data_IF_262469919654
#
_entry.id   IF_262469919654
#
_cell.length_a   1.000
_cell.length_b   1.000
_cell.length_c   1.000
_cell.angle_alpha   90.00
_cell.angle_beta   90.00
_cell.angle_gamma   90.00
#
_symmetry.space_group_name_H-M   'P 1'
#
loop_
_entity.id
_entity.type
_entity.pdbx_description
1 polymer ?
#
# COMPACT_ATOMS: atom_id res chain seq x y z
N UNK A 1 -5.61 -22.58 11.96
CA UNK A 1 -4.97 -22.29 13.69
C UNK A 1 -7.02 -23.24 14.26
N UNK A 2 -6.45 -24.08 15.11
CA UNK A 2 -7.42 -24.60 16.04
C UNK A 2 -8.07 -23.56 16.95
N UNK A 3 -9.21 -23.16 17.22
CA UNK A 3 -9.41 -22.04 18.96
C UNK A 3 -9.69 -23.68 19.86
N UNK A 4 -9.19 -22.87 21.24
CA UNK A 4 -8.80 -23.85 22.62
C UNK A 4 -10.45 -24.81 21.96
N UNK A 5 -11.16 -25.09 21.77
CA UNK A 5 -12.24 -25.98 21.71
C UNK A 5 -12.56 -27.24 20.90
N UNK A 6 -11.08 -27.15 20.03
CA UNK A 6 -11.41 -28.25 18.75
C UNK A 6 -11.81 -28.03 17.35
N UNK A 7 -12.71 -27.37 17.77
CA UNK A 7 -13.70 -26.93 16.20
C UNK A 7 -13.03 -26.14 15.29
N UNK A 8 -13.37 -27.22 14.35
CA UNK A 8 -12.97 -27.00 13.39
C UNK A 8 -12.57 -25.43 12.11
N UNK A 9 -10.68 -25.48 11.77
CA UNK A 9 -10.68 -23.92 10.84
C UNK A 9 -11.60 -23.58 10.66
N UNK A 10 -11.41 -21.90 11.24
CA UNK A 10 -12.10 -20.71 11.37
C UNK A 10 -12.86 -20.59 9.40
N UNK A 11 -13.82 -20.64 10.04
CA UNK A 11 -14.85 -20.88 8.13
C UNK A 11 -14.50 -19.66 7.46
N UNK A 12 -13.84 -19.68 6.78
CA UNK A 12 -13.61 -18.33 5.51
C UNK A 12 -12.78 -17.47 6.60
N UNK A 13 -11.56 -17.77 7.34
CA UNK A 13 -10.51 -17.26 7.50
C UNK A 13 -11.04 -15.75 8.35
N UNK A 14 -12.07 -15.86 9.12
CA UNK A 14 -12.52 -14.65 10.46
C UNK A 14 -11.51 -14.88 11.49
N UNK A 15 -11.13 -14.36 11.74
CA UNK A 15 -10.41 -14.35 13.37
C UNK A 15 -11.29 -14.18 14.36
N UNK A 16 -11.52 -14.98 15.13
CA UNK A 16 -12.25 -14.82 16.21
C UNK A 16 -12.07 -14.01 17.71
N UNK A 17 -11.14 -13.66 17.39
CA UNK A 17 -10.30 -12.33 18.39
C UNK A 17 -8.60 -12.35 18.34
N UNK A 18 -8.10 -11.84 18.91
CA UNK A 18 -6.73 -11.28 18.92
C UNK A 18 -6.20 -10.99 20.26
N UNK A 19 -5.42 -11.63 20.78
CA UNK A 19 -5.22 -11.87 22.59
C UNK A 19 -6.04 -11.43 23.25
N UNK A 20 -6.40 -10.78 23.84
CA UNK A 20 -7.77 -10.55 24.71
C UNK A 20 -8.96 -10.19 24.40
N UNK A 21 -8.62 -9.78 22.95
CA UNK A 21 -9.89 -9.17 22.58
C UNK A 21 -10.86 -10.23 21.79
N UNK A 22 -12.11 -9.83 21.39
CA UNK A 22 -12.98 -10.58 20.79
C UNK A 22 -13.41 -9.87 19.22
N UNK A 23 -13.35 -10.38 18.41
CA UNK A 23 -14.01 -10.13 16.61
C UNK A 23 -15.61 -10.85 16.71
N UNK A 24 -16.21 -9.79 16.31
CA UNK A 24 -17.41 -10.29 15.88
C UNK A 24 -17.54 -9.49 13.57
N UNK A 25 -18.11 -10.52 13.07
CA UNK A 25 -18.36 -10.06 11.46
C UNK A 25 -19.52 -10.18 11.10
N UNK A 26 -19.87 -9.30 10.01
CA UNK A 26 -21.10 -9.62 9.25
C UNK A 26 -20.68 -11.05 8.47
N UNK A 27 -22.09 -10.97 7.45
CA UNK A 27 -22.20 -11.76 6.86
C UNK A 27 -20.98 -11.49 5.89
N UNK A 28 -20.68 -10.48 4.93
CA UNK A 28 -19.33 -10.10 4.21
C UNK A 28 -18.25 -10.18 4.80
N UNK A 29 -17.98 -10.77 5.89
CA UNK A 29 -16.92 -10.97 6.22
C UNK A 29 -16.09 -9.67 6.60
N UNK A 30 -16.82 -8.11 7.46
CA UNK A 30 -16.29 -7.01 7.58
C UNK A 30 -16.63 -6.99 9.26
N UNK A 31 -15.40 -6.74 9.91
CA UNK A 31 -15.15 -6.40 11.40
C UNK A 31 -16.13 -5.87 11.79
N UNK A 32 -17.97 -6.02 12.92
CA UNK A 32 -18.23 -5.44 12.97
C UNK A 32 -18.54 -4.69 14.53
N UNK A 33 -17.48 -5.90 15.05
CA UNK A 33 -17.32 -5.99 17.02
C UNK A 33 -16.08 -5.81 17.15
N UNK A 34 -15.26 -5.08 17.97
CA UNK A 34 -13.55 -5.27 18.31
C UNK A 34 -13.20 -4.42 19.49
N UNK A 35 -13.20 -5.35 21.05
CA UNK A 35 -12.97 -4.56 22.31
C UNK A 35 -14.39 -3.85 22.47
N UNK A 36 -14.86 -2.61 22.55
CA UNK A 36 -15.64 -1.80 23.16
C UNK A 36 -16.15 -0.64 21.75
N UNK A 37 -15.55 -1.14 20.69
CA UNK A 37 -15.72 -0.70 19.22
C UNK A 37 -17.05 -1.41 18.80
N UNK A 38 -17.77 -0.52 17.85
CA UNK A 38 -18.56 -0.95 16.81
C UNK A 38 -18.50 -0.62 15.68
N UNK A 39 -18.58 -1.56 14.58
CA UNK A 39 -18.00 -0.89 13.56
C UNK A 39 -19.29 -1.34 12.32
N UNK A 40 -19.53 0.04 11.87
CA UNK A 40 -20.57 0.53 10.30
C UNK A 40 -20.27 0.18 8.56
N UNK A 41 -19.95 -0.95 7.81
CA UNK A 41 -19.72 -0.06 6.58
C UNK A 41 -20.73 -0.05 5.54
N UNK A 42 -20.99 0.61 4.33
CA UNK A 42 -21.43 0.40 3.24
C UNK A 42 -21.08 -0.67 2.19
N UNK A 43 -22.44 -0.71 1.96
CA UNK A 43 -22.66 -2.13 0.62
C UNK A 43 -21.01 -2.01 -0.70
N UNK A 44 -20.14 -1.16 -0.31
CA UNK A 44 -19.13 -1.10 -1.03
C UNK A 44 -17.45 -1.46 -0.08
N UNK A 45 -17.81 -1.88 1.12
CA UNK A 45 -16.86 -2.57 1.90
C UNK A 45 -16.33 -1.51 2.66
N UNK A 46 -16.87 -0.06 2.95
CA UNK A 46 -16.68 1.03 3.10
C UNK A 46 -15.99 1.22 4.76
N UNK A 47 -15.84 1.82 6.00
CA UNK A 47 -16.22 2.15 6.97
C UNK A 47 -16.75 3.15 7.16
N UNK A 48 -17.84 3.56 7.28
CA UNK A 48 -18.85 4.24 7.68
C UNK A 48 -18.89 5.12 8.71
N UNK A 49 -18.99 4.37 10.00
CA UNK A 49 -18.97 4.86 11.83
C UNK A 49 -18.10 3.90 12.34
N UNK A 50 -17.45 4.47 13.33
CA UNK A 50 -16.98 3.68 14.64
C UNK A 50 -17.92 4.71 15.71
N UNK A 51 -18.31 3.50 16.98
CA UNK A 51 -18.57 4.26 17.88
C UNK A 51 -17.93 3.22 18.75
N UNK A 52 -17.34 4.25 20.03
CA UNK A 52 -16.12 3.75 20.74
C UNK A 52 -16.60 4.51 22.36
N UNK A 53 -17.05 3.72 23.23
CA UNK A 53 -17.14 4.24 24.30
C UNK A 53 -18.31 5.71 24.18
N UNK A 54 -18.05 6.95 24.19
CA UNK A 54 -19.14 8.10 24.40
C UNK A 54 -18.73 8.96 23.00
N UNK A 55 -18.14 8.16 22.50
CA UNK A 55 -17.53 8.98 20.81
C UNK A 55 -18.48 7.91 19.72
N UNK A 56 -18.23 8.62 18.46
CA UNK A 56 -18.82 8.20 17.16
C UNK A 56 -17.94 9.19 16.15
N UNK A 57 -17.06 8.02 15.07
CA UNK A 57 -16.44 8.63 14.16
C UNK A 57 -17.20 8.61 13.06
N UNK A 58 -17.21 9.45 11.62
CA UNK A 58 -17.48 9.43 10.76
C UNK A 58 -17.07 9.51 9.55
N UNK A 59 -16.89 8.51 8.62
CA UNK A 59 -15.41 8.36 7.16
C UNK A 59 -16.91 8.61 6.10
N UNK A 60 -16.09 9.84 5.06
CA UNK A 60 -16.22 10.15 4.01
C UNK A 60 -15.52 10.05 2.65
N UNK A 61 -16.21 9.19 1.80
CA UNK A 61 -14.97 8.57 0.38
C UNK A 61 -15.44 9.40 -0.82
N UNK A 62 -14.61 9.63 -1.81
CA UNK A 62 -14.87 9.87 -3.01
C UNK A 62 -15.38 8.73 -3.74
N UNK A 63 -15.68 9.68 -4.97
CA UNK A 63 -16.39 8.12 -6.01
C UNK A 63 -15.09 6.89 -6.11
N UNK A 64 -14.31 7.28 -6.09
CA UNK A 64 -12.79 6.27 -6.38
C UNK A 64 -12.52 5.72 -4.62
N UNK A 65 -13.70 5.37 -3.88
CA UNK A 65 -13.30 4.79 -2.65
C UNK A 65 -11.79 5.60 -1.70
N UNK A 66 -11.45 7.23 -2.18
CA UNK A 66 -10.55 7.26 -1.25
C UNK A 66 -11.22 8.10 -0.10
N UNK A 67 -10.87 7.91 1.28
CA UNK A 67 -11.43 8.70 2.40
C UNK A 67 -10.91 10.09 2.42
N UNK A 68 -11.92 11.39 2.18
CA UNK A 68 -11.76 12.26 1.88
C UNK A 68 -11.89 13.03 2.90
N UNK A 69 -12.32 12.38 4.23
CA UNK A 69 -12.70 12.97 5.31
C UNK A 69 -12.85 12.04 6.56
N UNK A 70 -12.50 12.15 8.10
CA UNK A 70 -12.80 11.39 9.11
C UNK A 70 -13.37 13.31 10.03
N UNK A 71 -14.32 12.42 11.18
CA UNK A 71 -14.72 13.70 11.95
C UNK A 71 -15.47 12.53 12.95
N UNK A 72 -14.91 12.74 14.39
CA UNK A 72 -15.58 12.37 15.84
C UNK A 72 -16.24 13.74 16.43
N UNK A 73 -17.53 12.84 16.84
CA UNK A 73 -18.12 13.93 17.89
C UNK A 73 -18.59 12.91 18.86
N UNK A 74 -19.44 13.65 19.91
CA UNK A 74 -19.40 13.14 21.44
C UNK A 74 -20.77 12.41 20.98
N UNK A 75 -21.16 11.62 21.33
CA UNK A 75 -22.32 10.79 20.82
C UNK A 75 -23.75 10.89 21.70
N UNK A 76 -23.87 11.96 22.73
CA UNK A 76 -24.44 12.72 23.23
C UNK A 76 -24.65 14.01 23.65
N UNK A 77 -23.54 14.55 22.98
CA UNK A 77 -23.22 16.09 23.04
C UNK A 77 -23.43 17.46 22.31
N UNK A 78 -24.19 16.36 21.06
CA UNK A 78 -24.12 17.25 20.01
C UNK A 78 -23.94 16.94 18.77
N UNK A 79 -23.61 18.52 17.63
CA UNK A 79 -23.52 18.32 16.32
C UNK A 79 -22.44 18.66 15.98
N UNK A 80 -21.73 19.56 16.79
CA UNK A 80 -20.16 19.60 16.79
C UNK A 80 -19.06 18.59 16.59
N UNK A 81 -17.93 18.60 15.76
CA UNK A 81 -17.03 17.94 15.81
C UNK A 81 -16.34 18.11 16.94
N UNK A 82 -15.67 17.18 17.54
CA UNK A 82 -14.88 17.43 18.46
C UNK A 82 -13.18 17.07 17.72
N UNK A 83 -13.18 16.46 16.66
CA UNK A 83 -11.94 16.60 15.94
C UNK A 83 -12.66 15.98 14.45
N UNK A 84 -11.73 16.99 13.56
CA UNK A 84 -11.94 16.67 12.23
C UNK A 84 -10.72 16.87 11.41
N UNK A 85 -10.52 15.95 10.39
CA UNK A 85 -9.13 15.86 9.39
C UNK A 85 -10.22 15.50 8.08
N UNK A 86 -9.72 16.66 7.56
CA UNK A 86 -9.92 16.49 5.74
C UNK A 86 -8.94 16.11 5.05
N UNK A 87 -8.78 15.23 3.61
CA UNK A 87 -8.11 14.50 3.02
C UNK A 87 -7.94 14.74 1.91
N UNK A 88 -6.74 15.08 0.99
CA UNK A 88 -6.48 15.41 -0.25
C UNK A 88 -5.32 14.10 -0.63
N UNK A 89 -5.50 13.80 -2.35
CA UNK A 89 -5.26 12.72 -2.67
C UNK A 89 -4.50 13.25 -4.14
N UNK A 90 -3.16 12.19 -4.82
CA UNK A 90 -2.25 12.74 -5.74
C UNK A 90 -2.94 11.16 -6.17
N UNK A 91 -3.68 10.68 -7.17
CA UNK A 91 -4.20 9.61 -7.13
C UNK A 91 -4.16 8.63 -6.45
N UNK A 92 -3.84 7.54 -5.82
CA UNK A 92 -4.07 7.03 -4.60
C UNK A 92 -3.35 6.90 -3.72
N UNK A 93 -2.42 8.52 -3.28
CA UNK A 93 -1.16 8.62 -2.66
C UNK A 93 -1.48 10.02 -1.82
N UNK A 94 -1.67 9.54 -0.81
CA UNK A 94 -2.13 10.83 0.44
C UNK A 94 -1.30 11.93 -0.05
N UNK A 95 -1.33 12.91 -0.49
CA UNK A 95 -0.91 14.51 -0.60
C UNK A 95 -1.22 15.20 0.36
N UNK A 96 -2.31 15.44 0.83
CA UNK A 96 -2.66 16.42 1.96
C UNK A 96 -3.56 15.98 3.28
N UNK A 97 -2.97 16.40 4.33
CA UNK A 97 -4.43 16.23 4.92
C UNK A 97 -4.48 17.67 6.24
N UNK A 98 -5.69 18.39 6.55
CA UNK A 98 -6.36 19.47 7.14
C UNK A 98 -6.73 18.72 8.77
N UNK A 99 -5.52 18.32 9.40
CA UNK A 99 -6.30 18.72 10.89
C UNK A 99 -6.75 19.80 11.59
N UNK A 100 -8.29 19.63 12.27
CA UNK A 100 -8.75 20.89 12.64
C UNK A 100 -7.89 21.56 13.93
N UNK A 101 -7.71 22.77 14.37
CA UNK A 101 -6.74 23.07 14.48
C UNK A 101 -5.14 23.14 14.87
N UNK A 102 -4.65 22.03 13.47
CA UNK A 102 -3.50 21.86 13.11
C UNK A 102 -3.14 22.70 11.93
N UNK A 103 -3.97 22.80 11.04
CA UNK A 103 -4.01 23.07 9.85
C UNK A 103 -3.69 22.34 8.57
N UNK A 104 -3.24 22.77 7.09
CA UNK A 104 -2.93 21.63 5.95
C UNK A 104 -1.08 21.16 6.58
N UNK A 105 -0.98 20.31 6.27
CA UNK A 105 0.37 19.01 5.81
C UNK A 105 0.29 18.84 4.71
N UNK A 106 1.40 19.08 4.19
CA UNK A 106 1.69 18.12 2.96
C UNK A 106 2.43 17.54 3.01
N UNK A 107 2.41 16.15 2.48
CA UNK A 107 3.75 15.10 2.58
C UNK A 107 4.39 15.26 1.34
N UNK A 108 5.54 14.41 0.81
CA UNK A 108 6.70 14.53 0.22
C UNK A 108 7.07 13.21 -0.12
N UNK A 109 7.20 12.85 -1.08
CA UNK A 109 7.38 11.29 -0.97
C UNK A 109 8.58 10.42 -1.60
N UNK A 110 9.37 10.21 -2.11
CA UNK A 110 10.45 9.68 -2.58
C UNK A 110 10.13 9.24 -4.10
N UNK A 111 10.68 9.95 -4.71
CA UNK A 111 10.39 9.75 -6.47
C UNK A 111 10.41 8.43 -7.16
N UNK A 112 11.59 7.07 -6.35
CA UNK A 112 11.38 6.34 -6.66
C UNK A 112 10.60 5.25 -6.04
N UNK A 113 10.48 5.37 -5.00
CA UNK A 113 9.44 4.55 -4.03
C UNK A 113 7.86 5.78 -3.51
N UNK A 114 6.93 5.42 -4.42
CA UNK A 114 6.65 6.66 -4.06
C UNK A 114 5.23 6.37 -2.75
N UNK A 115 5.40 5.89 -1.87
CA UNK A 115 4.67 5.53 -0.54
C UNK A 115 5.70 5.90 0.43
N UNK A 116 6.95 5.86 -0.21
CA UNK A 116 8.38 6.73 1.33
C UNK A 116 8.02 7.82 1.38
N UNK A 117 7.73 8.63 2.54
CA UNK A 117 7.46 9.86 2.69
C UNK A 117 8.95 10.43 2.89
N UNK A 118 9.42 11.49 2.70
CA UNK A 118 10.82 12.05 2.83
C UNK A 118 10.65 13.30 3.54
N UNK A 119 9.25 14.06 3.39
CA UNK A 119 8.90 14.90 4.36
C UNK A 119 7.81 15.55 4.22
N UNK A 120 7.16 16.67 4.90
CA UNK A 120 6.12 16.83 5.53
C UNK A 120 6.24 18.51 5.70
N UNK A 121 5.57 19.42 5.14
CA UNK A 121 5.64 21.03 4.91
C UNK A 121 4.22 21.48 5.96
N UNK A 122 3.91 22.35 6.81
CA UNK A 122 3.50 22.52 7.42
C UNK A 122 3.59 24.15 7.56
N UNK A 123 2.64 25.07 7.60
CA UNK A 123 2.08 26.26 7.71
C UNK A 123 2.20 27.06 6.41
N UNK A 124 2.18 28.25 6.20
CA UNK A 124 2.24 29.39 5.00
C UNK A 124 3.26 30.28 5.01
N UNK A 125 3.58 30.59 3.86
CA UNK A 125 4.68 31.78 3.41
C UNK A 125 6.04 31.63 4.30
N UNK A 126 6.13 32.72 5.12
CA UNK A 126 7.03 32.83 6.44
C UNK A 126 6.83 31.78 7.55
N UNK A 127 5.95 31.02 7.75
CA UNK A 127 5.52 30.09 9.01
C UNK A 127 5.50 28.47 8.00
N UNK A 128 6.14 28.39 6.93
CA UNK A 128 6.93 27.20 6.72
C UNK A 128 7.26 26.53 7.62
N UNK A 129 7.11 25.33 8.27
CA UNK A 129 7.97 24.72 8.82
C UNK A 129 8.24 23.02 7.60
N UNK A 130 9.49 22.64 7.77
CA UNK A 130 9.51 21.46 7.14
C UNK A 130 9.96 20.61 7.92
N UNK A 131 9.99 18.97 7.85
CA UNK A 131 9.62 17.83 9.14
C UNK A 131 10.58 16.92 7.97
N UNK A 132 11.45 16.16 7.99
CA UNK A 132 12.17 15.16 7.67
C UNK A 132 12.08 14.08 8.21
N UNK A 133 11.38 12.51 7.19
CA UNK A 133 11.28 11.42 7.84
C UNK A 133 12.62 10.93 7.34
N UNK A 134 12.58 9.74 8.69
CA UNK A 134 13.74 8.59 8.32
C UNK A 134 13.14 7.63 8.48
N UNK A 135 13.10 6.59 7.52
CA UNK A 135 12.66 5.30 6.96
C UNK A 135 13.18 4.22 7.16
N UNK A 136 12.71 3.09 7.65
CA UNK A 136 13.33 1.66 7.77
C UNK A 136 13.19 1.50 5.89
N UNK A 137 13.94 0.34 5.35
CA UNK A 137 14.07 -0.15 4.23
C UNK A 137 13.01 -0.67 3.68
N UNK A 138 11.78 -1.12 4.35
CA UNK A 138 10.51 -0.48 3.54
C UNK A 138 10.00 0.58 3.59
N UNK A 139 10.22 1.62 3.65
CA UNK A 139 10.08 3.08 3.53
C UNK A 139 9.01 3.54 4.80
N UNK A 140 8.81 2.73 6.07
CA UNK A 140 8.09 3.18 7.28
C UNK A 140 8.71 3.56 8.17
N UNK A 141 8.32 5.26 8.30
CA UNK A 141 8.59 6.45 9.27
C UNK A 141 9.30 5.47 10.55
N UNK A 142 10.20 5.97 11.03
CA UNK A 142 11.23 5.66 12.23
C UNK A 142 11.10 6.80 13.05
N UNK A 143 11.62 8.08 12.87
CA UNK A 143 11.75 9.06 13.14
C UNK A 143 11.18 10.33 12.41
N UNK A 144 11.05 11.14 12.88
CA UNK A 144 11.30 12.65 12.14
C UNK A 144 11.65 13.68 12.99
N UNK A 145 12.51 14.49 12.40
CA UNK A 145 13.78 15.81 12.80
C UNK A 145 13.18 16.96 11.70
N UNK A 146 12.93 18.06 12.62
CA UNK A 146 13.03 19.39 12.39
C UNK A 146 13.99 19.67 11.73
N UNK A 147 14.11 21.33 10.18
CA UNK A 147 14.66 21.32 9.88
C UNK A 147 16.62 21.30 10.45
N UNK A 148 16.93 22.23 11.58
CA UNK A 148 18.00 22.28 12.34
C UNK A 148 18.49 20.70 12.72
N UNK A 149 17.87 19.28 12.46
CA UNK A 149 18.29 17.97 13.08
C UNK A 149 17.59 17.91 14.07
N UNK A 150 16.91 18.25 15.02
CA UNK A 150 16.00 18.04 16.24
C UNK A 150 14.94 16.85 16.14
N UNK A 151 15.07 16.04 16.88
CA UNK A 151 14.43 14.54 16.55
C UNK A 151 12.64 15.46 17.61
N UNK A 152 11.59 15.32 16.63
CA UNK A 152 10.91 15.73 16.86
C UNK A 152 9.72 14.59 17.56
N UNK A 153 9.87 13.57 16.64
CA UNK A 153 9.31 11.90 16.45
C UNK A 153 10.00 11.08 16.38
N UNK A 154 10.04 10.23 17.18
CA UNK A 154 10.69 8.72 17.24
C UNK A 154 9.67 7.29 17.55
N UNK A 155 8.99 6.65 16.64
CA UNK A 155 8.25 5.48 17.01
C UNK A 155 9.12 3.84 17.33
N UNK A 156 8.60 3.12 18.09
CA UNK A 156 9.30 1.79 17.91
C UNK A 156 8.35 0.95 17.07
N UNK A 157 8.61 0.59 16.23
CA UNK A 157 7.26 -0.25 15.05
C UNK A 157 7.77 -1.42 15.05
N UNK A 158 6.97 -2.39 15.53
CA UNK A 158 6.86 -3.51 14.97
C UNK A 158 6.76 -4.35 14.23
N UNK A 159 7.37 -5.43 13.67
CA UNK A 159 7.10 -6.30 12.18
C UNK A 159 6.52 -6.02 11.34
N UNK A 160 5.10 -6.38 12.43
CA UNK A 160 3.54 -5.54 10.84
C UNK A 160 2.88 -4.28 11.67
N UNK A 161 4.29 -3.40 11.52
CA UNK A 161 3.33 -1.88 11.37
C UNK A 161 3.09 -1.39 12.82
N UNK A 162 2.99 -2.66 13.71
CA UNK A 162 2.27 -1.80 15.31
C UNK A 162 3.27 -0.99 15.93
N UNK A 163 3.07 0.31 16.01
CA UNK A 163 3.69 1.66 16.58
C UNK A 163 3.49 1.46 17.91
N UNK A 164 4.41 0.48 18.85
CA UNK A 164 4.08 0.15 20.05
C UNK A 164 4.23 0.94 21.18
N UNK A 165 5.19 1.92 20.53
CA UNK A 165 5.22 3.45 21.63
C UNK A 165 6.23 4.42 20.83
N UNK A 166 6.07 5.72 21.31
CA UNK A 166 6.15 7.09 20.81
C UNK A 166 7.39 8.01 21.76
N UNK A 167 7.74 8.89 21.01
CA UNK A 167 8.25 9.63 21.50
C UNK A 167 8.25 11.16 20.99
N UNK A 168 7.63 11.79 21.10
CA UNK A 168 7.81 13.35 20.82
C UNK A 168 8.40 14.35 21.90
N UNK A 169 9.56 14.61 21.43
CA UNK A 169 10.54 15.43 22.15
C UNK A 169 10.21 17.32 22.32
N UNK A 170 9.18 17.34 21.27
CA UNK A 170 9.08 18.87 21.30
C UNK A 170 8.53 19.32 22.04
N UNK A 171 8.06 19.18 23.48
CA UNK A 171 7.23 19.40 23.97
C UNK A 171 5.86 19.70 24.12
N UNK A 172 5.53 19.62 22.96
CA UNK A 172 4.06 19.68 21.91
C UNK A 172 4.41 18.38 21.25
N UNK A 173 2.88 17.56 21.16
CA UNK A 173 2.49 16.58 20.62
C UNK A 173 2.75 16.48 18.84
N UNK A 174 3.52 15.96 18.24
CA UNK A 174 3.98 15.88 16.82
C UNK A 174 2.95 14.72 16.00
N UNK A 175 2.11 15.28 15.39
CA UNK A 175 0.84 14.19 14.85
C UNK A 175 1.85 13.51 13.67
N UNK A 176 2.38 12.41 14.09
CA UNK A 176 2.50 11.45 12.47
C UNK A 176 1.75 10.03 12.67
N UNK A 177 0.86 10.37 11.68
CA UNK A 177 -0.22 9.37 11.68
C UNK A 177 0.67 7.92 10.55
N UNK A 178 1.90 8.50 9.53
CA UNK A 178 1.88 7.45 8.59
C UNK A 178 2.45 6.17 9.19
N UNK A 179 2.39 5.07 8.32
CA UNK A 179 3.00 3.47 9.12
C UNK A 179 2.98 2.77 8.00
N UNK A 180 3.11 1.74 7.75
CA UNK A 180 3.77 0.75 6.74
C UNK A 180 3.45 1.69 5.42
N UNK A 181 4.15 1.30 3.86
CA UNK A 181 3.77 2.37 3.24
C UNK A 181 1.83 2.36 2.49
N UNK A 182 1.54 3.43 2.54
CA UNK A 182 0.03 3.78 1.85
C UNK A 182 -0.79 3.61 3.70
N UNK A 183 -0.46 3.41 4.49
CA UNK A 183 -0.98 3.56 5.81
C UNK A 183 -1.42 4.63 6.66
N UNK A 184 -2.20 5.08 7.20
CA UNK A 184 -2.78 6.48 8.01
C UNK A 184 -3.41 5.98 9.54
N UNK A 185 -2.67 5.75 10.57
CA UNK A 185 -3.32 5.79 11.52
C UNK A 185 -4.10 6.40 12.00
N UNK A 186 -5.24 5.76 12.39
CA UNK A 186 -6.49 6.22 13.09
C UNK A 186 -6.33 5.95 14.91
N UNK A 187 -6.78 6.94 15.30
CA UNK A 187 -6.75 7.10 16.74
C UNK A 187 -7.93 6.83 17.48
N UNK A 188 -8.80 6.69 16.57
CA UNK A 188 -9.99 6.74 17.14
C UNK A 188 -10.67 5.18 17.31
N UNK A 189 -9.94 4.38 16.31
CA UNK A 189 -9.89 3.14 16.16
C UNK A 189 -8.70 2.36 16.55
N UNK A 190 -7.44 2.77 16.41
CA UNK A 190 -6.26 1.77 16.40
C UNK A 190 -5.80 1.20 14.99
N UNK A 191 -6.95 1.33 14.69
CA UNK A 191 -6.57 0.46 12.71
C UNK A 191 -5.61 1.65 12.03
N UNK A 192 -5.02 0.93 10.97
CA UNK A 192 -4.40 2.08 9.97
C UNK A 192 -5.77 1.72 8.69
N UNK A 193 -5.48 3.29 8.31
CA UNK A 193 -6.71 3.25 7.05
C UNK A 193 -5.50 2.52 5.88
N UNK A 194 -5.82 1.76 4.86
CA UNK A 194 -5.02 1.21 3.74
C UNK A 194 -6.03 1.27 2.56
N UNK A 195 -6.12 2.44 1.82
CA UNK A 195 -7.29 3.00 0.55
C UNK A 195 -8.43 1.74 0.86
N UNK A 196 -8.58 0.90 0.40
CA UNK A 196 -9.64 0.26 0.08
C UNK A 196 -9.84 -0.91 1.48
N UNK A 197 -8.55 -0.78 2.35
CA UNK A 197 -9.29 -1.95 3.59
C UNK A 197 -8.71 -0.67 4.76
N UNK A 198 -9.07 -1.66 5.80
CA UNK A 198 -8.38 -0.83 7.45
C UNK A 198 -7.30 -2.63 7.72
N UNK A 199 -6.52 -2.34 8.52
CA UNK A 199 -5.40 -3.23 9.17
C UNK A 199 -5.43 -2.79 10.04
N UNK A 200 -5.43 -4.12 10.92
CA UNK A 200 -5.17 -4.23 12.56
C UNK A 200 -3.94 -4.94 12.91
N UNK A 201 -3.07 -3.76 13.15
CA UNK A 201 -1.30 -4.34 13.44
C UNK A 201 -1.01 -5.14 14.70
N UNK A 202 -1.76 -5.22 15.21
CA UNK A 202 -1.64 -6.40 16.72
C UNK A 202 -1.91 -7.22 16.23
N UNK A 203 -2.45 -7.69 15.06
CA UNK A 203 -3.21 -9.14 14.49
C UNK A 203 -2.11 -9.29 13.46
N UNK A 204 -1.32 -7.80 12.74
CA UNK A 204 -1.07 -8.24 11.07
C UNK A 204 -2.28 -8.62 10.02
N UNK A 205 -3.30 -8.18 10.27
CA UNK A 205 -3.91 -8.29 8.99
C UNK A 205 -5.22 -7.30 8.84
N UNK A 206 -6.00 -7.82 7.58
CA UNK A 206 -6.71 -6.63 7.30
C UNK A 206 -7.92 -7.28 7.59
N UNK A 207 -9.16 -5.94 8.38
CA UNK A 207 -10.64 -6.25 8.83
C UNK A 207 -11.54 -6.26 8.20
N UNK A 208 -11.69 -6.90 7.18
CA UNK A 208 -12.09 -7.04 6.18
C UNK A 208 -11.18 -7.63 4.66
N UNK A 209 -12.81 -8.51 3.94
CA UNK A 209 -11.78 -9.26 3.04
C UNK A 209 -11.81 -8.64 1.90
N UNK A 210 -10.68 -9.54 0.90
CA UNK A 210 -9.91 -8.36 -0.15
C UNK A 210 -11.08 -8.13 -1.17
N UNK A 211 -11.09 -6.95 -1.77
CA UNK A 211 -12.25 -6.37 -2.55
C UNK A 211 -11.83 -7.59 -3.78
N UNK A 212 -10.54 -7.66 -4.22
CA UNK A 212 -10.55 -8.46 -5.38
C UNK A 212 -10.69 -10.33 -5.26
N UNK A 213 -11.09 -10.57 -4.18
CA UNK A 213 -11.22 -11.91 -4.07
C UNK A 213 -9.62 -13.07 -3.55
N UNK A 214 -10.11 -14.10 -4.54
CA UNK A 214 -8.75 -14.68 -4.59
C UNK A 214 -8.09 -14.31 -5.43
N UNK A 215 -8.44 -12.85 -6.24
CA UNK A 215 -6.80 -12.58 -6.96
C UNK A 215 -5.99 -12.31 -6.00
N UNK A 216 -6.19 -11.63 -4.84
CA UNK A 216 -5.23 -11.41 -3.94
C UNK A 216 -5.07 -12.16 -2.95
N UNK A 217 -4.92 -13.28 -3.27
CA UNK A 217 -4.68 -14.12 -2.43
C UNK A 217 -5.69 -15.60 -1.81
N UNK A 218 -5.31 -16.66 -1.24
CA UNK A 218 -6.35 -17.40 -0.36
C UNK A 218 -6.44 -17.01 0.82
N UNK A 219 -6.06 -16.34 1.16
CA UNK A 219 -6.05 -15.76 2.92
C UNK A 219 -6.32 -14.13 2.30
N UNK A 220 -7.77 -14.23 2.81
CA UNK A 220 -8.66 -12.66 2.13
C UNK A 220 -8.34 -11.54 2.71
N UNK A 221 -7.90 -11.67 4.24
CA UNK A 221 -7.69 -11.05 4.95
C UNK A 221 -6.18 -10.88 5.37
N UNK A 222 -5.45 -11.47 4.84
CA UNK A 222 -3.47 -11.52 4.56
C UNK A 222 -3.49 -9.73 3.97
N UNK A 223 -2.11 -9.50 5.20
CA UNK A 223 -1.47 -8.17 4.39
C UNK A 223 -0.57 -8.55 3.52
N UNK A 224 0.66 -9.06 3.95
CA UNK A 224 1.85 -9.99 2.90
C UNK A 224 2.51 -11.20 3.72
N UNK A 225 2.67 -11.93 2.98
CA UNK A 225 3.21 -13.08 3.37
C UNK A 225 4.80 -12.66 4.25
N UNK A 226 5.52 -11.62 4.01
CA UNK A 226 6.59 -10.98 4.95
C UNK A 226 6.45 -9.53 4.55
N UNK A 227 5.88 -8.36 5.34
CA UNK A 227 6.01 -7.26 5.30
C UNK A 227 7.41 -6.84 5.38
N UNK A 228 8.36 -6.69 5.51
CA UNK A 228 9.89 -6.28 5.23
C UNK A 228 10.32 -6.82 3.70
N UNK A 229 9.62 -7.13 3.13
CA UNK A 229 9.75 -7.66 1.71
C UNK A 229 8.58 -6.93 0.97
N UNK A 230 7.46 -6.86 1.42
CA UNK A 230 6.27 -6.75 0.45
C UNK A 230 5.49 -5.80 0.78
N UNK A 231 4.97 -4.93 0.30
CA UNK A 231 3.96 -3.58 0.75
C UNK A 231 2.79 -3.95 -0.27
N UNK A 232 2.05 -3.78 0.62
CA UNK A 232 0.29 -4.01 -0.11
C UNK A 232 -0.07 -1.85 0.16
N UNK A 233 0.47 -1.17 -0.66
CA UNK A 233 -0.18 0.44 -0.32
C UNK A 233 -1.64 0.77 -0.72
N UNK A 234 -2.03 -0.30 -1.44
CA UNK A 234 -3.44 0.02 -1.74
C UNK A 234 -4.97 -0.86 -0.89
N UNK A 235 -4.13 -1.56 0.23
CA UNK A 235 -5.10 -2.73 0.36
C UNK A 235 -5.47 -3.75 -0.14
N UNK A 236 -4.63 -4.16 -1.49
CA UNK A 236 -5.41 -5.26 -2.66
C UNK A 236 -4.14 -6.32 -2.64
N UNK A 237 -3.99 -7.17 -1.69
CA UNK A 237 -3.06 -7.93 -2.10
C UNK A 237 -3.03 -8.83 -2.83
N UNK A 238 -2.37 -8.29 -3.82
CA UNK A 238 -1.72 -9.39 -5.10
C UNK A 238 -0.32 -9.80 -4.70
N UNK A 239 -0.64 -11.09 -3.95
CA UNK A 239 0.69 -11.87 -3.77
C UNK A 239 0.79 -12.85 -5.40
N UNK A 240 2.23 -12.73 -5.92
CA UNK A 240 2.86 -13.44 -6.82
C UNK A 240 3.31 -14.49 -6.50
N UNK A 241 2.65 -15.91 -6.55
CA UNK A 241 2.82 -17.00 -6.17
C UNK A 241 4.40 -17.88 -7.04
N UNK A 242 5.14 -18.13 -6.79
CA UNK A 242 6.20 -18.73 -7.33
C UNK A 242 5.94 -19.41 -8.95
N UNK A 243 4.79 -19.69 -9.07
CA UNK A 243 4.83 -20.18 -10.45
C UNK A 243 4.09 -18.81 -11.45
N UNK A 244 3.92 -17.92 -10.86
CA UNK A 244 3.36 -16.59 -11.17
C UNK A 244 4.11 -15.99 -12.75
N UNK A 245 3.82 -15.58 -13.67
CA UNK A 245 4.87 -15.30 -14.79
C UNK A 245 4.96 -13.81 -14.48
N UNK A 246 5.92 -12.67 -14.82
CA UNK A 246 6.61 -11.72 -14.76
C UNK A 246 7.03 -11.69 -16.34
N UNK A 247 6.06 -10.87 -17.12
CA UNK A 247 6.38 -10.45 -18.89
C UNK A 247 6.84 -9.10 -18.91
N UNK A 248 7.75 -9.56 -19.81
CA UNK A 248 8.62 -7.83 -20.25
C UNK A 248 8.27 -7.78 -21.74
N UNK A 249 8.35 -5.85 -22.32
CA UNK A 249 7.93 -6.44 -23.74
C UNK A 249 9.52 -5.75 -24.24
N UNK A 250 9.67 -6.13 -25.74
CA UNK A 250 10.79 -5.85 -26.04
C UNK A 250 12.01 -6.80 -26.55
N UNK A 251 13.20 -6.52 -26.76
CA UNK A 251 14.34 -6.95 -26.91
C UNK A 251 14.67 -8.28 -25.80
N UNK A 252 14.81 -7.83 -24.67
CA UNK A 252 15.20 -8.09 -23.50
C UNK A 252 16.89 -8.66 -23.44
N UNK A 253 17.28 -7.33 -24.59
CA UNK A 253 19.13 -7.64 -23.83
C UNK A 253 19.49 -6.60 -23.02
N UNK A 254 20.53 -7.51 -22.66
CA UNK A 254 21.17 -6.64 -21.05
C UNK A 254 21.22 -4.88 -21.27
N UNK A 255 21.66 -4.83 -22.80
CA UNK A 255 21.64 -3.04 -23.31
C UNK A 255 20.20 -2.57 -22.92
N UNK A 256 19.08 -3.54 -23.22
CA UNK A 256 17.70 -3.04 -23.38
C UNK A 256 17.48 -2.91 -22.73
N UNK A 257 17.72 -3.66 -20.83
CA UNK A 257 17.73 -3.64 -19.72
C UNK A 257 18.40 -1.99 -18.55
N UNK A 258 19.70 -1.88 -18.89
CA UNK A 258 20.63 -0.81 -18.34
C UNK A 258 20.33 0.12 -18.88
N UNK A 259 19.44 0.69 -20.46
CA UNK A 259 18.88 1.55 -21.19
C UNK A 259 17.64 2.19 -21.01
N UNK A 260 17.07 1.56 -19.79
CA UNK A 260 15.44 1.29 -19.73
C UNK A 260 15.08 2.80 -19.27
N UNK A 261 13.92 3.32 -19.71
CA UNK A 261 13.39 4.43 -19.31
C UNK A 261 12.84 4.77 -17.61
N UNK A 262 13.72 4.78 -16.92
CA UNK A 262 13.79 4.82 -15.37
C UNK A 262 14.46 3.80 -14.40
N UNK A 263 15.14 3.05 -15.02
CA UNK A 263 16.09 2.35 -15.02
C UNK A 263 17.21 2.71 -14.12
N UNK A 264 17.66 2.52 -12.98
CA UNK A 264 19.01 2.95 -12.27
C UNK A 264 19.93 1.38 -11.95
N UNK A 265 21.31 2.19 -12.14
CA UNK A 265 22.55 0.88 -11.42
C UNK A 265 22.78 1.16 -10.43
N UNK A 266 23.25 0.88 -9.23
CA UNK A 266 24.04 0.97 -8.29
C UNK A 266 25.71 0.26 -8.62
N UNK A 267 26.11 0.81 -7.75
CA UNK A 267 27.85 0.28 -7.85
C UNK A 267 28.35 -0.85 -7.98
N UNK A 268 27.52 -2.19 -7.45
CA UNK A 268 27.57 -3.29 -7.90
C UNK A 268 26.84 -3.94 -9.53
N UNK A 269 26.39 -2.46 -10.25
CA UNK A 269 25.57 -2.83 -11.27
C UNK A 269 24.51 -3.61 -11.60
N UNK A 270 23.69 -3.49 -9.90
CA UNK A 270 22.21 -3.70 -9.99
C UNK A 270 21.39 -3.22 -10.03
N UNK A 271 20.62 -3.67 -11.14
CA UNK A 271 19.36 -2.52 -11.74
C UNK A 271 18.49 -2.30 -10.76
N UNK A 272 17.75 -0.99 -10.49
CA UNK A 272 16.17 -0.78 -9.72
C UNK A 272 15.32 -0.36 -11.07
N UNK A 273 13.60 -0.40 -10.77
CA UNK A 273 12.78 0.22 -11.67
C UNK A 273 13.18 -0.85 -12.90
N UNK A 274 12.81 -1.93 -13.43
CA UNK A 274 12.73 -2.61 -14.49
C UNK A 274 11.57 -2.79 -14.73
N UNK A 275 10.76 -1.84 -15.26
CA UNK A 275 9.27 -1.75 -15.91
C UNK A 275 8.75 -3.43 -16.46
N UNK A 276 8.18 -3.81 -15.99
CA UNK A 276 7.26 -5.25 -16.21
C UNK A 276 5.92 -5.15 -15.90
N UNK A 277 5.58 -6.65 -16.26
CA UNK A 277 3.79 -6.78 -15.85
C UNK A 277 3.69 -7.91 -15.14
N UNK A 278 3.18 -7.75 -14.17
CA UNK A 278 2.82 -9.17 -13.48
C UNK A 278 1.34 -9.58 -12.85
N UNK A 279 0.65 -10.34 -12.37
CA UNK A 279 -0.43 -10.56 -11.91
C UNK A 279 -0.73 -11.87 -11.20
N UNK A 280 -1.07 -12.12 -10.23
CA UNK A 280 -1.22 -13.22 -9.66
C UNK A 280 -2.30 -14.31 -10.62
N UNK A 281 -2.06 -15.30 -10.71
CA UNK A 281 -2.83 -16.26 -11.89
C UNK A 281 -3.28 -15.76 -12.90
N UNK A 282 -2.61 -14.79 -13.78
CA UNK A 282 -3.02 -14.41 -15.03
C UNK A 282 -2.53 -14.77 -16.33
N UNK A 283 -2.87 -15.23 -17.40
CA UNK A 283 -2.24 -15.72 -18.60
C UNK A 283 -1.58 -14.86 -19.17
N UNK A 284 -0.38 -15.17 -20.07
CA UNK A 284 0.51 -14.48 -20.85
C UNK A 284 0.04 -13.25 -22.06
N UNK A 285 -1.62 -13.23 -22.50
CA UNK A 285 -2.38 -12.59 -22.76
C UNK A 285 -2.70 -11.11 -22.49
N UNK A 286 -3.15 -11.57 -21.10
CA UNK A 286 -3.71 -10.58 -19.70
C UNK A 286 -1.75 -9.42 -19.41
N UNK A 287 -1.15 -10.12 -19.62
CA UNK A 287 0.30 -9.61 -19.21
C UNK A 287 1.16 -9.15 -20.58
N UNK A 288 0.76 -9.23 -21.37
CA UNK A 288 1.35 -8.99 -22.61
C UNK A 288 0.53 -7.99 -23.74
N UNK A 289 -0.88 -7.94 -23.53
CA UNK A 289 -1.55 -6.74 -23.51
C UNK A 289 -1.36 -5.12 -23.57
N UNK A 290 -0.59 -4.98 -22.57
CA UNK A 290 -0.18 -3.63 -22.79
C UNK A 290 1.28 -3.09 -23.47
N UNK A 291 1.86 -4.38 -24.43
CA UNK A 291 2.86 -4.26 -24.92
C UNK A 291 2.52 -3.96 -26.50
N UNK A 292 3.43 -2.95 -26.95
CA UNK A 292 3.02 -2.41 -28.31
C UNK A 292 4.15 -3.60 -29.01
N UNK A 293 5.64 -4.20 -28.50
CA UNK A 293 6.15 -5.02 -29.11
C UNK A 293 5.84 -6.60 -29.92
N UNK A 294 6.63 -6.77 -30.73
CA UNK A 294 6.03 -8.08 -31.15
C UNK A 294 6.88 -9.39 -30.43
N UNK A 295 7.97 -8.77 -29.69
CA UNK A 295 8.68 -9.84 -28.77
C UNK A 295 8.08 -9.71 -27.43
N UNK A 296 8.39 -10.44 -26.43
CA UNK A 296 7.77 -10.31 -24.89
C UNK A 296 8.75 -10.98 -24.66
N UNK A 297 9.80 -11.26 -23.34
CA UNK A 297 10.48 -12.06 -22.82
C UNK A 297 9.18 -12.48 -21.14
N UNK A 298 9.41 -13.37 -20.84
CA UNK A 298 8.77 -13.88 -19.43
C UNK A 298 9.50 -14.98 -18.96
N UNK A 299 9.42 -14.49 -17.62
CA UNK A 299 10.26 -15.06 -16.46
C UNK A 299 9.10 -15.60 -15.06
N UNK A 300 9.49 -16.52 -14.57
CA UNK A 300 8.76 -16.77 -13.52
C UNK A 300 9.18 -16.11 -12.40
N UNK A 301 8.43 -15.49 -11.15
CA UNK A 301 8.64 -15.02 -9.93
C UNK A 301 9.77 -15.71 -9.17
N UNK A 302 9.58 -17.17 -8.85
CA UNK A 302 10.58 -17.98 -8.37
C UNK A 302 11.74 -17.91 -9.51
N UNK A 303 12.03 -17.80 -10.40
CA UNK A 303 13.64 -17.68 -10.99
C UNK A 303 14.02 -16.32 -10.51
N UNK A 304 13.25 -15.27 -10.71
CA UNK A 304 13.60 -13.96 -10.31
C UNK A 304 14.34 -13.93 -9.19
N UNK A 305 13.31 -14.32 -7.93
CA UNK A 305 13.88 -13.90 -6.58
C UNK A 305 15.23 -15.43 -6.66
N UNK A 306 14.97 -16.18 -6.82
CA UNK A 306 16.47 -17.16 -6.93
C UNK A 306 17.87 -16.70 -7.79
N UNK A 307 17.13 -15.36 -8.55
CA UNK A 307 18.46 -14.60 -9.31
C UNK A 307 19.12 -13.48 -7.94
N UNK A 308 18.44 -13.36 -7.18
CA UNK A 308 18.62 -12.02 -6.28
C UNK A 308 17.70 -11.09 -6.72
N UNK A 309 16.92 -11.30 -7.45
CA UNK A 309 15.94 -10.20 -7.51
C UNK A 309 14.52 -9.79 -6.90
N UNK A 310 13.68 -8.76 -7.15
CA UNK A 310 12.80 -8.49 -6.08
C UNK A 310 11.27 -8.08 -7.30
N UNK A 311 10.30 -8.60 -6.82
CA UNK A 311 9.44 -7.53 -7.89
C UNK A 311 8.47 -7.23 -6.73
N UNK A 312 8.15 -5.88 -7.17
CA UNK A 312 7.09 -4.73 -6.31
C UNK A 312 5.74 -4.86 -7.63
N UNK A 313 4.62 -5.06 -7.31
CA UNK A 313 3.45 -4.56 -7.45
C UNK A 313 3.01 -3.73 -7.30
N UNK A 314 3.13 -2.20 -8.33
CA UNK A 314 3.12 -1.08 -8.07
C UNK A 314 2.08 -0.31 -8.41
N UNK A 315 1.69 -0.45 -9.58
CA UNK A 315 0.16 -0.52 -10.10
C UNK A 315 0.87 1.09 -10.42
N UNK A 316 1.23 1.65 -11.58
CA UNK A 316 1.68 2.78 -11.98
C UNK A 316 0.88 3.33 -13.11
N UNK A 317 0.60 4.93 -12.69
CA UNK A 317 0.01 5.67 -13.74
C UNK A 317 0.56 5.76 -15.08
N UNK A 318 -0.14 5.51 -15.73
CA UNK A 318 0.47 5.58 -17.06
C UNK A 318 0.20 7.16 -17.32
N UNK A 319 1.71 7.95 -17.63
CA UNK A 319 2.03 9.49 -17.81
C UNK A 319 1.02 9.82 -19.12
N UNK A 320 0.69 9.04 -19.92
CA UNK A 320 -0.03 9.53 -20.93
C UNK A 320 -1.29 9.83 -21.40
N UNK A 321 -2.10 9.38 -20.18
CA UNK A 321 -3.50 9.08 -20.35
C UNK A 321 -4.38 8.98 -18.83
N UNK A 322 -3.38 9.06 -17.46
CA UNK A 322 -3.84 8.80 -16.24
C UNK A 322 -4.74 8.00 -15.86
N UNK A 323 -4.93 6.82 -16.99
CA UNK A 323 -4.90 5.49 -16.28
C UNK A 323 -3.84 4.67 -15.66
N UNK A 324 -4.98 4.06 -14.85
CA UNK A 324 -4.07 2.69 -13.88
C UNK A 324 -3.78 2.15 -14.80
N UNK A 325 -2.21 1.19 -14.51
CA UNK A 325 -1.89 0.48 -15.24
C UNK A 325 -1.72 -1.06 -13.96
N UNK A 326 -3.02 -1.83 -13.83
CA UNK A 326 -3.11 -2.15 -12.63
C UNK A 326 -2.37 -3.43 -12.64
N UNK A 327 -1.74 -4.37 -13.90
CA UNK A 327 -0.76 -4.83 -13.88
C UNK A 327 0.79 -5.00 -14.05
N UNK A 328 0.90 -3.47 -13.78
CA UNK A 328 2.54 -3.08 -13.60
C UNK A 328 2.85 -3.49 -12.11
N UNK A 329 4.17 -3.75 -12.58
CA UNK A 329 5.22 -4.58 -11.54
C UNK A 329 6.47 -4.03 -12.09
N UNK A 330 7.22 -3.67 -11.11
CA UNK A 330 8.97 -3.21 -11.12
C UNK A 330 9.61 -4.49 -10.48
N UNK A 331 10.68 -4.81 -11.27
CA UNK A 331 11.64 -5.61 -10.93
C UNK A 331 13.59 -4.89 -10.52
N UNK A 332 13.47 -4.98 -9.24
CA UNK A 332 14.91 -4.25 -8.89
C UNK A 332 15.98 -5.97 -8.44
N UNK A 333 17.33 -5.50 -8.33
CA UNK A 333 18.09 -6.37 -7.20
C UNK A 333 19.07 -7.12 -8.24
N UNK A 334 18.31 -7.34 -9.91
CA UNK A 334 19.17 -8.08 -10.56
C UNK A 334 20.34 -7.63 -11.67
N UNK A 335 21.47 -7.61 -11.91
CA UNK A 335 22.06 -7.28 -12.91
C UNK A 335 21.76 -7.47 -14.49
N UNK A 336 22.06 -6.43 -15.56
CA UNK A 336 22.04 -6.52 -16.90
C UNK A 336 21.79 -8.01 -17.30
N UNK A 337 22.60 -8.41 -17.17
CA UNK A 337 22.74 -9.97 -17.53
C UNK A 337 22.20 -11.18 -16.68
N UNK A 338 21.55 -10.96 -15.21
CA UNK A 338 20.86 -11.30 -14.85
C UNK A 338 19.35 -12.20 -15.58
N UNK A 339 18.96 -10.62 -15.64
CA UNK A 339 17.90 -10.08 -16.27
C UNK A 339 17.61 -10.38 -17.81
N UNK A 340 18.72 -10.64 -18.67
CA UNK A 340 18.78 -10.82 -20.05
C UNK A 340 18.39 -12.60 -19.83
N UNK A 341 19.41 -13.26 -18.93
CA UNK A 341 19.02 -14.40 -19.12
C UNK A 341 18.10 -14.99 -18.72
N UNK A 342 17.00 -14.30 -17.87
CA UNK A 342 15.57 -14.39 -17.22
C UNK A 342 14.63 -14.42 -18.27
N UNK A 343 14.66 -13.40 -18.84
CA UNK A 343 14.06 -12.69 -20.20
C UNK A 343 13.59 -13.47 -21.21
N UNK A 344 15.11 -14.39 -21.32
CA UNK A 344 15.62 -14.87 -22.87
C UNK A 344 15.31 -16.70 -22.77
N UNK A 345 14.84 -17.14 -24.37
CA UNK A 345 14.30 -16.46 -25.23
C UNK A 345 13.00 -15.81 -25.07
N UNK A 346 12.90 -14.26 -26.12
CA UNK A 346 12.15 -13.53 -26.23
C UNK A 346 11.01 -14.90 -27.19
N UNK A 347 9.39 -14.70 -27.02
CA UNK A 347 8.20 -15.20 -27.49
C UNK A 347 8.08 -14.18 -28.58
N UNK A 348 6.59 -14.68 -29.20
CA UNK A 348 5.77 -13.64 -30.21
C UNK A 348 5.07 -13.26 -29.14
N UNK A 349 4.39 -12.01 -28.94
CA UNK A 349 3.49 -11.95 -28.28
C UNK A 349 2.22 -12.28 -28.93
N UNK A 350 1.33 -12.95 -27.80
CA UNK A 350 0.27 -13.66 -28.62
C UNK A 350 -1.26 -12.56 -28.79
N UNK A 351 -1.14 -11.24 -28.11
CA UNK A 351 -2.43 -10.43 -28.69
C UNK A 351 -2.17 -9.63 -29.87
N UNK A 352 -3.10 -9.68 -30.80
CA UNK A 352 -3.05 -9.02 -31.90
C UNK A 352 -2.72 -7.90 -31.96
N UNK A 353 -1.93 -7.23 -32.80
CA UNK A 353 -1.14 -5.86 -33.25
C UNK A 353 -2.85 -4.83 -32.60
N UNK A 354 -3.82 -5.20 -32.91
CA UNK A 354 -5.01 -4.17 -33.37
C UNK A 354 -5.41 -3.87 -31.38
N UNK A 355 -4.76 -4.97 -31.00
CA UNK A 355 -5.62 -5.36 -29.66
C UNK A 355 -4.68 -4.57 -28.51
N UNK A 356 -3.49 -4.40 -28.86
CA UNK A 356 -2.39 -4.00 -27.83
C UNK A 356 -2.33 -2.52 -27.46
N UNK A 357 -2.34 -2.05 -26.44
CA UNK A 357 -2.47 -0.60 -25.82
C UNK A 357 -2.32 0.25 -26.08
N UNK A 358 -2.76 1.70 -25.95
CA UNK A 358 -3.03 2.76 -26.68
C UNK A 358 -1.94 3.12 -28.12
N UNK A 359 -2.00 2.93 -29.47
CA UNK A 359 -0.88 3.89 -30.44
C UNK A 359 -0.89 5.06 -29.43
N UNK A 360 0.68 5.29 -29.68
CA UNK A 360 0.83 6.55 -29.24
C UNK A 360 0.78 7.06 -30.80
N UNK A 361 0.06 8.22 -30.59
CA UNK A 361 -0.38 9.17 -31.86
C UNK A 361 0.99 10.21 -31.84
N UNK A 362 1.53 9.39 -33.59
CA UNK A 362 2.49 9.94 -34.06
C UNK A 362 2.34 11.54 -34.03
#
# INVERSE_FOLDING_TARGET
LLDNEGQGAVMSNRLPGCGRDRYGYNEWGELTTRRDQQLEWNAQGQLTRVISGNTETHYGYDALGRRTRKATYGRHTGHTARSRTDFVWEGFRLLQENVQQQGWRTYLYDAEQPYTPVASVTGKGESRQVWYYHTDVTGTPQEVTAADGTLVWAGYIRGFGENAADISNSGAYFHQPLRLPGQYFDDETGLHYNLFRYYAPECGRFVSQDPIGLAGGINLYSYAPNPIKWMDPLGLHDILADTDIVCRGGACSADSFKNGSGVAADANGKLSGISTQAKPNAGLETLSQPFKHNQIGVATVADIEKAGGTITLDGKLNSSNGSMMMNHATVDGLTAEQAEKLFRPTQPNPVPVEQRGPKRGC
#
